data_IF_596701721230
#
_entry.id   IF_596701721230
#
_cell.length_a   1.000
_cell.length_b   1.000
_cell.length_c   1.000
_cell.angle_alpha   90.00
_cell.angle_beta   90.00
_cell.angle_gamma   90.00
#
_symmetry.space_group_name_H-M   'P 1'
#
loop_
_entity.id
_entity.type
_entity.pdbx_description
1 polymer ?
#
# COMPACT_ATOMS: atom_id res chain seq x y z
N UNK A 1 17.23 7.24 1.87
CA UNK A 1 15.40 7.10 2.68
C UNK A 1 15.04 6.23 1.25
N UNK A 2 14.36 5.03 1.59
CA UNK A 2 13.64 4.02 0.67
C UNK A 2 11.89 4.75 0.26
N UNK A 3 11.22 5.32 -1.17
CA UNK A 3 10.38 5.95 -0.81
C UNK A 3 9.54 4.58 -0.74
N UNK A 4 8.50 4.96 0.34
CA UNK A 4 7.32 3.85 0.12
C UNK A 4 6.84 3.99 -1.53
N UNK A 5 6.11 3.11 -1.82
CA UNK A 5 5.13 3.22 -2.99
C UNK A 5 4.10 3.20 -3.06
N UNK A 6 3.12 4.62 -3.99
CA UNK A 6 2.37 4.96 -3.77
C UNK A 6 0.95 4.37 -5.11
N UNK A 7 -0.08 3.52 -4.08
CA UNK A 7 -1.01 2.97 -5.22
C UNK A 7 -2.53 3.73 -4.53
N UNK A 8 -3.02 4.01 -6.29
CA UNK A 8 -4.12 4.66 -5.69
C UNK A 8 -4.59 5.66 -4.43
N UNK A 9 -3.57 7.02 -4.91
CA UNK A 9 -3.30 7.65 -3.03
C UNK A 9 -2.99 7.67 -1.99
N UNK A 10 -2.70 6.20 -1.76
CA UNK A 10 -2.50 5.36 -0.68
C UNK A 10 -0.92 5.02 -0.49
N UNK A 11 0.17 5.23 0.16
CA UNK A 11 1.27 4.53 -0.06
C UNK A 11 1.05 3.35 1.06
N UNK A 12 2.05 2.54 -0.01
CA UNK A 12 2.15 0.98 0.77
C UNK A 12 2.92 0.69 1.40
N UNK A 13 2.67 0.41 2.72
CA UNK A 13 3.84 -0.07 3.62
C UNK A 13 3.84 -1.80 4.23
N UNK A 14 5.03 -2.48 3.27
CA UNK A 14 4.28 -3.73 3.68
C UNK A 14 5.16 -4.20 5.03
N UNK A 15 6.18 -3.46 5.77
CA UNK A 15 6.44 -3.88 6.70
C UNK A 15 5.15 -4.03 7.79
N UNK A 16 4.39 -2.50 8.44
CA UNK A 16 3.53 -2.91 8.33
C UNK A 16 2.04 -3.18 8.17
N UNK A 17 2.22 -3.53 6.90
CA UNK A 17 1.17 -4.43 6.39
C UNK A 17 -0.37 -3.48 5.99
N UNK A 18 0.26 -2.45 5.79
CA UNK A 18 -1.10 -1.30 5.98
C UNK A 18 -1.55 0.14 4.48
N UNK A 19 -2.11 0.63 4.39
CA UNK A 19 -2.25 1.22 3.10
C UNK A 19 -2.51 2.46 4.38
N UNK A 20 -1.47 3.69 3.78
CA UNK A 20 -1.69 4.87 4.54
C UNK A 20 -2.08 6.32 3.96
N UNK A 21 -2.62 6.79 3.75
CA UNK A 21 -3.55 7.71 2.99
C UNK A 21 -3.72 9.11 4.12
N UNK A 22 -2.58 9.90 3.48
CA UNK A 22 -2.23 11.13 4.49
C UNK A 22 -3.49 12.15 3.62
N UNK A 23 -4.45 13.05 4.19
CA UNK A 23 -5.12 14.11 3.61
C UNK A 23 -5.01 15.06 4.33
N UNK A 24 -4.34 16.06 3.97
CA UNK A 24 -4.14 17.53 4.66
C UNK A 24 -5.26 18.09 5.34
N UNK A 25 -5.09 18.44 6.75
CA UNK A 25 -5.79 18.75 6.89
C UNK A 25 -7.22 17.79 7.89
N UNK A 26 -6.99 16.53 7.72
CA UNK A 26 -7.55 15.03 8.08
C UNK A 26 -6.85 14.61 9.01
N UNK A 27 -7.32 13.36 9.31
CA UNK A 27 -7.17 12.33 10.17
C UNK A 27 -5.72 11.56 9.08
N UNK A 28 -4.92 10.52 9.20
CA UNK A 28 -4.61 9.38 8.12
C UNK A 28 -5.72 8.24 8.46
N UNK A 29 -5.82 8.20 6.85
CA UNK A 29 -6.57 6.82 6.40
C UNK A 29 -5.70 5.64 6.78
N UNK A 30 -5.78 4.91 7.69
CA UNK A 30 -5.08 3.63 7.62
C UNK A 30 -5.99 2.34 6.94
N UNK A 31 -6.15 1.45 5.68
CA UNK A 31 -6.82 0.32 5.79
C UNK A 31 -5.48 -0.86 6.11
N UNK A 32 -5.67 -1.50 6.86
CA UNK A 32 -5.21 -2.89 7.13
C UNK A 32 -5.20 -3.74 5.94
N UNK A 33 -3.64 -4.50 5.41
CA UNK A 33 -3.90 -5.59 4.49
C UNK A 33 -4.91 -6.57 4.66
N UNK A 34 -5.16 -6.90 6.16
CA UNK A 34 -6.03 -8.26 6.09
C UNK A 34 -7.75 -7.82 6.33
N UNK A 35 -8.00 -6.61 6.16
CA UNK A 35 -9.27 -6.30 5.73
C UNK A 35 -9.73 -6.75 4.23
N UNK A 36 -10.89 -6.24 4.05
CA UNK A 36 -11.40 -6.98 2.50
C UNK A 36 -11.04 -6.26 1.77
N UNK A 37 -11.33 -4.69 2.38
CA UNK A 37 -10.62 -3.50 1.16
C UNK A 37 -9.19 -3.35 1.07
N UNK A 38 -8.58 -3.95 2.54
CA UNK A 38 -6.82 -4.10 2.03
C UNK A 38 -6.33 -5.04 1.10
N UNK A 39 -7.15 -6.21 0.92
CA UNK A 39 -6.72 -7.01 0.17
C UNK A 39 -7.41 -6.93 -1.24
N UNK A 40 -8.32 -6.11 -1.33
CA UNK A 40 -8.44 -5.92 -2.89
C UNK A 40 -7.76 -4.64 -3.45
N UNK A 41 -7.11 -3.60 -2.51
CA UNK A 41 -5.96 -2.92 -2.73
C UNK A 41 -4.78 -3.80 -2.81
N UNK A 42 -4.48 -4.26 -2.19
CA UNK A 42 -3.50 -5.09 -2.48
C UNK A 42 -3.38 -5.73 -3.46
N UNK A 43 -4.01 -7.02 -4.08
CA UNK A 43 -4.36 -7.33 -5.49
C UNK A 43 -4.45 -6.63 -6.59
N UNK A 44 -4.85 -5.32 -6.44
CA UNK A 44 -4.95 -4.63 -7.86
C UNK A 44 -3.56 -4.03 -7.89
N UNK A 45 -2.36 -3.51 -6.37
CA UNK A 45 -1.72 -2.81 -6.12
C UNK A 45 -0.35 -3.84 -7.37
N UNK A 46 -0.31 -5.65 -7.00
CA UNK A 46 0.41 -6.27 -6.86
C UNK A 46 0.05 -6.88 -8.46
N UNK A 47 -0.65 -6.49 -9.42
CA UNK A 47 -1.38 -6.46 -10.51
C UNK A 47 -0.47 -5.76 -11.45
N UNK A 48 0.03 -4.66 -10.78
CA UNK A 48 1.17 -3.52 -11.42
C UNK A 48 2.44 -3.96 -11.69
N UNK A 49 3.32 -3.44 -12.52
CA UNK A 49 5.00 -3.71 -12.28
C UNK A 49 5.54 -2.99 -11.38
N UNK A 50 5.03 -1.60 -10.81
CA UNK A 50 5.85 -1.75 -9.55
C UNK A 50 5.43 -2.54 -8.18
N UNK A 51 4.16 -3.19 -8.26
CA UNK A 51 3.80 -3.90 -6.96
C UNK A 51 4.33 -5.01 -7.64
N UNK A 52 4.78 -5.80 -8.58
CA UNK A 52 5.19 -7.02 -9.27
C UNK A 52 6.62 -7.07 -8.46
N UNK A 53 7.43 -5.91 -8.83
CA UNK A 53 8.86 -5.25 -8.42
C UNK A 53 8.78 -5.54 -7.03
N UNK A 54 8.05 -4.64 -6.14
CA UNK A 54 8.43 -4.66 -4.76
C UNK A 54 7.58 -5.93 -4.43
N UNK A 55 6.92 -6.92 -4.66
CA UNK A 55 6.54 -8.42 -4.41
C UNK A 55 8.04 -9.49 -4.12
N UNK A 56 8.56 -8.66 -5.60
CA UNK A 56 10.07 -10.17 -5.61
C UNK A 56 11.28 -9.58 -4.94
N UNK A 57 11.37 -8.23 -4.47
CA UNK A 57 12.20 -7.57 -3.61
C UNK A 57 12.53 -7.98 -2.27
N UNK A 58 10.62 -8.50 -1.59
CA UNK A 58 10.31 -8.89 -0.48
C UNK A 58 10.70 -10.37 -0.18
N UNK A 59 10.68 -10.98 -1.10
CA UNK A 59 11.10 -12.63 -0.86
C UNK A 59 12.31 -13.13 -0.58
#
# INVERSE_FOLDING_TARGET
MNKLPVYKGHTVDFRLKEFRKAIFGKALEFVPFESEEGQKLIAGFLATPEGKLVARLQT
#
